data_IF_337790668544
#
_entry.id   IF_337790668544
#
_cell.length_a   1.000
_cell.length_b   1.000
_cell.length_c   1.000
_cell.angle_alpha   90.00
_cell.angle_beta   90.00
_cell.angle_gamma   90.00
#
_symmetry.space_group_name_H-M   'P 1'
#
loop_
_entity.id
_entity.type
_entity.pdbx_description
1 polymer ?
#
# COMPACT_ATOMS: atom_id res chain seq x y z
N UNK A 1 6.59 0.55 -9.60
CA UNK A 1 6.01 -0.54 -9.78
C UNK A 1 4.63 -1.14 -10.12
N UNK A 2 4.12 -1.94 -11.01
CA UNK A 2 2.70 -2.35 -11.68
C UNK A 2 2.56 -3.54 -10.82
N UNK A 3 1.46 -3.42 -10.20
CA UNK A 3 0.17 -4.37 -9.48
C UNK A 3 -0.67 -4.75 -10.03
N UNK A 4 -0.99 -6.10 -10.17
CA UNK A 4 -2.23 -6.40 -10.88
C UNK A 4 -2.99 -7.19 -9.98
N UNK A 5 -4.81 -7.14 -10.12
CA UNK A 5 -5.64 -7.49 -9.31
C UNK A 5 -5.93 -9.12 -8.68
N UNK A 6 -4.31 -9.39 -8.10
CA UNK A 6 -4.76 -10.92 -7.87
C UNK A 6 -5.24 -10.22 -6.18
N UNK A 7 -5.32 -11.12 -5.58
CA UNK A 7 -6.40 -11.35 -4.36
C UNK A 7 -4.96 -10.91 -3.12
N UNK A 8 -4.13 -10.92 -2.99
CA UNK A 8 -2.88 -10.90 -2.28
C UNK A 8 -2.68 -9.52 -1.97
N UNK A 9 -1.85 -9.32 -0.76
CA UNK A 9 -1.61 -7.87 -0.08
C UNK A 9 -0.40 -7.46 -1.32
N UNK A 10 -0.69 -6.12 -1.30
CA UNK A 10 0.83 -5.53 -2.12
C UNK A 10 1.69 -6.08 -1.63
N UNK A 11 2.12 -6.27 -0.59
CA UNK A 11 3.63 -6.80 -0.03
C UNK A 11 4.11 -7.78 -0.24
N UNK A 12 2.92 -8.66 -1.14
CA UNK A 12 4.19 -10.10 -2.05
C UNK A 12 4.96 -9.53 -3.15
N UNK A 13 4.04 -8.39 -3.80
CA UNK A 13 4.42 -8.28 -5.04
C UNK A 13 5.83 -7.01 -5.22
N UNK A 14 5.65 -6.10 -3.94
CA UNK A 14 6.53 -4.93 -3.83
C UNK A 14 8.04 -5.81 -3.01
N UNK A 15 8.30 -7.49 -2.95
CA UNK A 15 8.83 -7.90 -2.14
C UNK A 15 9.57 -7.76 -1.11
N UNK A 16 10.17 -8.16 -0.14
CA UNK A 16 9.98 -8.36 0.82
C UNK A 16 11.15 -7.34 1.67
N UNK A 17 12.18 -7.29 0.96
CA UNK A 17 13.41 -6.33 1.36
C UNK A 17 12.96 -4.67 1.45
N UNK A 18 12.06 -4.27 0.76
CA UNK A 18 11.49 -3.01 0.31
C UNK A 18 10.26 -2.26 1.43
N UNK A 19 9.27 -3.47 2.25
CA UNK A 19 8.24 -3.06 3.01
C UNK A 19 8.77 -3.21 4.16
N UNK A 20 10.02 -2.86 4.93
CA UNK A 20 10.30 -4.37 6.42
C UNK A 20 10.24 -3.45 7.30
N UNK A 21 8.90 -2.91 7.51
CA UNK A 21 7.93 -2.61 8.79
C UNK A 21 6.53 -2.73 8.93
N UNK A 22 6.22 -3.72 8.32
CA UNK A 22 5.00 -4.41 8.85
C UNK A 22 4.47 -5.79 9.62
N UNK A 23 5.03 -4.94 10.66
CA UNK A 23 5.21 -5.38 11.70
C UNK A 23 3.66 -6.39 12.52
N UNK A 24 2.62 -6.12 12.14
CA UNK A 24 1.12 -6.93 12.28
C UNK A 24 0.32 -7.19 11.28
N UNK A 25 0.76 -6.79 9.82
CA UNK A 25 0.26 -7.20 8.45
C UNK A 25 -1.37 -7.32 8.36
N UNK A 26 -2.15 -6.26 9.64
CA UNK A 26 -3.71 -6.15 9.81
C UNK A 26 -3.64 -4.52 9.16
N UNK A 27 -2.86 -3.69 8.71
CA UNK A 27 -3.39 -2.97 8.40
C UNK A 27 -3.90 -1.18 9.78
N UNK A 28 -2.46 -1.80 11.07
CA UNK A 28 -3.12 -0.76 12.11
C UNK A 28 -2.08 -0.16 12.67
N UNK A 29 -1.43 -0.14 12.17
CA UNK A 29 0.03 0.42 12.62
C UNK A 29 0.99 1.41 11.70
N UNK A 30 0.30 1.72 10.35
CA UNK A 30 1.00 2.63 9.18
C UNK A 30 1.75 2.39 9.09
N UNK A 31 2.97 1.83 9.47
CA UNK A 31 4.33 1.77 9.06
C UNK A 31 4.92 0.65 7.26
N UNK A 32 3.67 0.49 6.93
CA UNK A 32 3.69 -0.08 5.61
C UNK A 32 3.35 1.07 4.65
N UNK A 33 3.36 2.20 4.74
CA UNK A 33 2.46 2.55 4.09
C UNK A 33 3.50 3.16 3.03
N UNK A 34 2.88 3.46 1.03
CA UNK A 34 3.92 3.43 0.03
C UNK A 34 2.70 4.77 -0.32
N UNK A 35 3.37 5.59 -1.35
CA UNK A 35 2.49 6.79 -2.00
C UNK A 35 2.14 5.18 -3.51
N UNK A 36 0.71 6.46 -3.77
CA UNK A 36 0.20 5.62 -5.11
C UNK A 36 0.57 6.83 -6.70
N UNK A 37 0.88 6.37 -6.97
CA UNK A 37 1.75 7.27 -8.21
C UNK A 37 0.48 7.09 -9.16
N UNK A 38 -0.26 5.98 -9.40
CA UNK A 38 -1.42 5.84 -10.56
C UNK A 38 -2.09 4.51 -9.82
N UNK A 39 -3.33 4.55 -10.52
CA UNK A 39 -4.16 3.28 -10.60
C UNK A 39 -5.22 3.16 -8.83
N UNK A 40 -5.99 2.67 -8.71
CA UNK A 40 -6.87 2.47 -7.57
C UNK A 40 -6.79 1.30 -6.34
N UNK A 41 -7.37 1.83 -5.55
CA UNK A 41 -6.46 0.99 -3.97
C UNK A 41 -7.54 0.24 -3.54
N UNK A 42 -7.85 -0.67 -3.40
CA UNK A 42 -8.23 -0.85 -2.09
C UNK A 42 -8.27 -1.26 -1.22
N UNK A 43 -8.59 -0.19 -0.05
CA UNK A 43 -8.23 -0.20 1.44
C UNK A 43 -9.01 -1.13 2.26
N UNK A 44 -7.99 -2.30 2.36
CA UNK A 44 -8.50 -2.43 4.00
C UNK A 44 -7.97 -2.80 5.04
N UNK A 45 -7.26 -0.95 5.29
CA UNK A 45 -6.26 -0.81 6.49
C UNK A 45 -7.61 0.07 7.61
N UNK A 46 -7.41 0.27 8.84
CA UNK A 46 -7.70 0.97 9.64
C UNK A 46 -7.08 1.80 10.25
N UNK A 47 -5.64 1.97 9.93
CA UNK A 47 -4.86 3.17 10.14
C UNK A 47 -4.72 4.24 8.78
N UNK A 48 -5.56 4.39 7.80
CA UNK A 48 -5.42 5.79 7.43
C UNK A 48 -7.05 6.19 7.59
N UNK A 49 -6.93 7.56 8.08
CA UNK A 49 -8.32 8.49 8.19
C UNK A 49 -8.83 8.40 6.91
N UNK A 50 -10.00 8.13 6.55
CA UNK A 50 -11.34 8.55 5.89
C UNK A 50 -10.86 9.27 4.18
N UNK A 51 -10.61 10.54 5.16
CA UNK A 51 -10.14 11.43 3.63
C UNK A 51 -8.24 10.71 3.22
N UNK A 52 -7.68 10.27 3.69
CA UNK A 52 -6.72 9.90 3.03
C UNK A 52 -6.58 8.37 2.63
N UNK A 53 -7.90 7.59 2.62
CA UNK A 53 -7.92 6.66 1.87
C UNK A 53 -9.12 6.95 0.54
N UNK A 54 -9.96 8.22 1.05
CA UNK A 54 -10.79 8.84 -0.10
C UNK A 54 -9.53 9.84 -0.94
N UNK A 55 -8.57 10.35 -0.84
CA UNK A 55 -7.87 10.56 -1.70
C UNK A 55 -6.78 9.68 -2.51
N UNK A 56 -6.56 8.45 -2.02
CA UNK A 56 -6.05 7.65 -2.51
C UNK A 56 -4.49 7.59 -2.87
N UNK A 57 -4.03 8.82 -2.44
CA UNK A 57 -2.39 8.77 -2.36
C UNK A 57 -1.39 8.37 -1.94
N UNK A 58 -1.97 7.47 -0.65
CA UNK A 58 -0.97 6.61 -0.03
C UNK A 58 -2.28 5.28 0.02
N UNK A 59 -1.22 4.29 0.39
CA UNK A 59 -1.35 2.50 0.56
C UNK A 59 -0.66 2.07 1.66
N UNK A 60 -1.78 1.26 2.49
CA UNK A 60 -0.64 0.25 3.35
C UNK A 60 -0.82 -1.13 2.59
N UNK A 61 0.51 -1.65 2.07
CA UNK A 61 0.86 -2.48 1.20
C UNK A 61 0.34 -3.98 1.79
N UNK A 62 0.61 -4.18 3.22
CA UNK A 62 0.46 -5.30 3.95
C UNK A 62 -0.85 -5.68 4.49
N UNK A 63 -1.69 -4.94 3.65
CA UNK A 63 -3.24 -5.58 3.74
C UNK A 63 -3.73 -5.31 2.62
N UNK A 64 -3.56 -3.63 2.09
CA UNK A 64 -4.53 -3.44 0.96
C UNK A 64 -4.17 -4.25 -0.36
N UNK A 65 -5.14 -3.65 -1.11
CA UNK A 65 -4.84 -4.34 -2.76
C UNK A 65 -4.82 -3.24 -3.97
N UNK A 66 -4.42 -3.84 -5.19
CA UNK A 66 -5.32 -3.01 -6.36
C UNK A 66 -6.71 -3.04 -6.23
N UNK A 67 -7.40 -2.48 -6.78
CA UNK A 67 -8.67 -2.41 -6.92
C UNK A 67 -8.12 -1.66 -8.32
N UNK A 68 -8.36 -3.01 -9.36
CA UNK A 68 -8.30 -3.23 -10.78
C UNK A 68 -7.13 -4.26 -11.06
N UNK A 69 -6.45 -3.39 -12.46
CA UNK A 69 -5.68 -4.52 -13.55
C UNK A 69 -4.14 -3.91 -12.99
N UNK A 70 -4.20 -2.45 -12.61
CA UNK A 70 -3.09 -1.74 -12.40
C UNK A 70 -2.80 -1.15 -11.27
N UNK A 71 -1.85 -1.26 -10.55
CA UNK A 71 -1.36 0.15 -9.45
C UNK A 71 0.08 0.54 -9.67
N UNK A 72 0.64 1.55 -9.64
CA UNK A 72 1.76 2.33 -9.61
C UNK A 72 1.43 2.48 -8.04
N UNK A 73 2.67 1.94 -7.62
CA UNK A 73 3.82 2.74 -6.10
C UNK A 73 4.83 3.36 -6.61
N UNK A 74 5.21 4.40 -5.19
CA UNK A 74 6.74 4.65 -5.57
C UNK A 74 7.09 4.11 -4.13
N UNK A 75 8.28 3.41 -4.62
CA UNK A 75 9.08 2.86 -3.90
C UNK A 75 10.29 3.52 -3.59
N UNK A 76 10.77 4.89 -3.81
CA UNK A 76 11.63 5.33 -3.15
C UNK A 76 12.02 5.69 -2.07
N UNK A 77 13.57 4.74 -1.97
CA UNK A 77 14.18 4.99 -0.66
C UNK A 77 14.45 6.18 0.39
N UNK A 78 13.66 6.41 1.20
CA UNK A 78 13.63 8.02 1.89
C UNK A 78 12.77 8.76 1.80
N UNK A 79 11.76 8.11 1.12
CA UNK A 79 10.24 8.83 1.50
C UNK A 79 9.48 8.12 2.89
N UNK A 80 9.72 8.74 3.83
CA UNK A 80 9.00 8.36 4.95
C UNK A 80 7.59 9.01 4.46
N UNK A 81 6.81 7.80 4.58
CA UNK A 81 4.97 8.10 4.71
C UNK A 81 5.02 8.05 6.15
N UNK A 82 3.45 8.73 7.00
CA UNK A 82 3.34 8.59 8.08
C UNK A 82 3.47 7.74 8.91
#
# INVERSE_FOLDING_TARGET
MIFGSDHLPLIAAVGAGRTAAARLRRGLCGTCQVGVLQGEVDHLDAALTKAEREAGTVVLTCCSRSRGDRLILDLRPGRAYR
#
